data_IF_527339025881
#
_entry.id   IF_527339025881
#
_cell.length_a   1.000
_cell.length_b   1.000
_cell.length_c   1.000
_cell.angle_alpha   90.00
_cell.angle_beta   90.00
_cell.angle_gamma   90.00
#
_symmetry.space_group_name_H-M   'P 1'
#
loop_
_entity.id
_entity.type
_entity.pdbx_description
1 polymer ?
#
# COMPACT_ATOMS: atom_id res chain seq x y z
N UNK A 1 1.38 -37.17 -17.87
CA UNK A 1 1.18 -37.14 -16.47
C UNK A 1 1.01 -36.17 -15.83
N UNK A 2 -0.20 -35.42 -15.44
CA UNK A 2 0.19 -34.12 -14.30
C UNK A 2 0.99 -34.58 -13.03
N UNK A 3 1.72 -33.70 -12.63
CA UNK A 3 2.24 -33.75 -11.38
C UNK A 3 0.96 -34.07 -10.65
N UNK A 4 1.47 -35.02 -9.69
CA UNK A 4 0.31 -35.06 -8.22
C UNK A 4 0.47 -32.80 -7.70
N UNK A 5 -0.91 -32.61 -7.18
CA UNK A 5 -0.89 -31.51 -6.91
C UNK A 5 0.07 -31.39 -5.54
N UNK A 6 0.59 -31.60 -4.48
CA UNK A 6 1.32 -31.63 -3.34
C UNK A 6 2.85 -31.32 -3.46
N UNK A 7 3.25 -32.21 -4.84
CA UNK A 7 4.48 -31.64 -6.06
C UNK A 7 4.56 -30.76 -6.58
N UNK A 8 3.51 -30.27 -7.16
CA UNK A 8 2.84 -29.36 -7.85
C UNK A 8 3.45 -27.45 -6.93
N UNK A 9 2.72 -27.89 -5.63
CA UNK A 9 3.00 -27.15 -4.72
C UNK A 9 4.18 -26.70 -4.45
N UNK A 10 4.81 -27.96 -4.05
CA UNK A 10 6.17 -27.72 -3.81
C UNK A 10 6.96 -26.95 -4.86
N UNK A 11 7.05 -27.24 -5.87
CA UNK A 11 7.19 -26.60 -7.27
C UNK A 11 6.96 -25.03 -7.33
N UNK A 12 6.41 -24.84 -6.98
CA UNK A 12 5.23 -23.13 -7.30
C UNK A 12 5.93 -22.88 -6.07
N UNK A 13 6.20 -23.47 -4.44
CA UNK A 13 6.75 -22.81 -3.65
C UNK A 13 8.14 -22.18 -4.10
N UNK A 14 8.85 -23.28 -4.29
CA UNK A 14 10.50 -23.03 -4.88
C UNK A 14 10.36 -21.71 -6.14
N UNK A 15 9.70 -21.73 -6.98
CA UNK A 15 9.94 -20.70 -8.51
C UNK A 15 9.39 -19.72 -7.64
N UNK A 16 8.36 -19.64 -6.79
CA UNK A 16 7.52 -18.22 -6.55
C UNK A 16 9.11 -17.49 -5.66
N UNK A 17 9.79 -18.65 -4.60
CA UNK A 17 10.55 -17.57 -4.34
C UNK A 17 11.74 -17.30 -4.67
N UNK A 18 11.68 -17.52 -5.89
CA UNK A 18 13.18 -16.96 -6.93
C UNK A 18 12.05 -15.93 -7.69
N UNK A 19 10.84 -15.51 -7.29
CA UNK A 19 10.21 -14.82 -8.26
C UNK A 19 10.44 -13.19 -7.09
N UNK A 20 10.35 -11.38 -8.16
CA UNK A 20 10.08 -10.56 -7.54
C UNK A 20 9.10 -10.52 -6.18
N UNK A 21 9.50 -10.16 -5.36
CA UNK A 21 8.92 -9.68 -4.50
C UNK A 21 8.02 -8.44 -3.83
N UNK A 22 8.82 -7.98 -4.79
CA UNK A 22 8.30 -6.41 -4.30
C UNK A 22 7.67 -5.92 -5.87
N UNK A 23 6.22 -5.63 -6.20
CA UNK A 23 5.79 -5.53 -7.63
C UNK A 23 5.27 -3.89 -7.75
N UNK A 24 6.27 -3.19 -8.42
CA UNK A 24 5.66 -1.23 -9.06
C UNK A 24 4.40 -1.41 -9.67
N UNK A 25 3.04 -1.32 -9.29
CA UNK A 25 2.20 -1.57 -10.16
C UNK A 25 1.98 -0.59 -11.04
N UNK A 26 2.85 0.79 -11.05
CA UNK A 26 2.86 1.94 -12.31
C UNK A 26 3.34 1.37 -12.95
N UNK A 27 4.59 0.80 -12.55
CA UNK A 27 5.88 0.45 -13.40
C UNK A 27 5.18 -0.62 -14.61
N UNK A 28 4.55 -1.84 -14.06
CA UNK A 28 3.55 -2.57 -14.98
C UNK A 28 2.57 -2.30 -16.09
N UNK A 29 1.96 -1.31 -15.10
CA UNK A 29 0.78 -0.74 -16.29
C UNK A 29 1.14 0.30 -17.30
N UNK A 30 2.36 0.87 -17.22
CA UNK A 30 2.69 1.66 -17.89
C UNK A 30 3.63 0.63 -19.23
N UNK A 31 3.89 -0.40 -18.42
CA UNK A 31 4.90 -1.33 -19.49
C UNK A 31 3.41 -2.18 -20.28
N UNK A 32 2.83 -2.10 -19.77
CA UNK A 32 1.16 -3.01 -20.37
C UNK A 32 0.33 -1.74 -21.35
N UNK A 33 0.52 -0.53 -21.05
CA UNK A 33 0.05 0.40 -22.10
C UNK A 33 1.11 0.52 -23.26
N UNK A 34 2.31 0.39 -22.88
CA UNK A 34 3.33 0.94 -24.08
C UNK A 34 3.66 -0.80 -25.30
N UNK A 35 2.58 -1.75 -24.46
CA UNK A 35 2.76 -2.79 -25.32
C UNK A 35 1.46 -3.39 -24.92
N UNK A 36 0.26 -2.62 -25.66
CA UNK A 36 -0.47 -3.08 -26.13
C UNK A 36 -0.83 -4.34 -26.32
N UNK A 37 -1.45 -5.73 -26.05
CA UNK A 37 -1.38 -6.99 -26.70
C UNK A 37 -1.87 -7.17 -28.10
N UNK A 38 -0.94 -7.35 -28.87
CA UNK A 38 -1.63 -7.20 -30.10
C UNK A 38 -3.15 -8.13 -29.70
N UNK A 39 -4.43 -7.36 -30.42
CA UNK A 39 -5.22 -7.78 -30.52
C UNK A 39 -6.16 -9.13 -31.30
N UNK A 40 -4.65 -10.05 -30.79
CA UNK A 40 -5.10 -11.47 -30.87
C UNK A 40 -3.69 -12.38 -30.39
N UNK A 41 -4.56 -13.07 -29.53
CA UNK A 41 -3.78 -13.89 -28.74
C UNK A 41 -1.82 -14.04 -28.82
N UNK A 42 -1.57 -13.88 -27.55
CA UNK A 42 -0.35 -13.83 -27.61
C UNK A 42 -0.26 -15.73 -27.55
N UNK A 43 0.78 -16.67 -28.13
CA UNK A 43 0.99 -17.43 -28.29
C UNK A 43 1.02 -18.34 -26.82
N UNK A 44 0.07 -18.66 -26.57
CA UNK A 44 -0.15 -19.45 -25.04
C UNK A 44 -0.80 -19.10 -24.16
N UNK A 45 -1.45 -17.57 -24.15
CA UNK A 45 -2.51 -17.00 -23.76
C UNK A 45 -4.16 -17.58 -23.59
N UNK A 46 -4.85 -17.67 -23.01
CA UNK A 46 -6.40 -17.59 -22.58
C UNK A 46 -6.57 -15.92 -22.97
N UNK A 47 -7.97 -16.38 -23.94
CA UNK A 47 -8.43 -14.88 -24.21
C UNK A 47 -9.26 -14.50 -23.06
N UNK A 48 -9.36 -15.34 -21.95
CA UNK A 48 -10.31 -15.56 -21.00
C UNK A 48 -9.32 -14.53 -19.44
N UNK A 49 -7.79 -14.88 -19.71
CA UNK A 49 -6.95 -14.25 -18.77
C UNK A 49 -6.50 -13.15 -18.98
N UNK A 50 -6.58 -12.33 -17.70
CA UNK A 50 -5.33 -10.75 -17.65
C UNK A 50 -4.13 -11.01 -17.93
N UNK A 51 -3.99 -10.35 -18.99
CA UNK A 51 -1.77 -10.45 -18.60
C UNK A 51 -1.69 -9.35 -18.03
N UNK A 52 -0.71 -9.71 -17.28
CA UNK A 52 0.18 -8.89 -16.34
C UNK A 52 1.47 -8.93 -16.39
N UNK A 53 1.97 -7.64 -16.94
CA UNK A 53 3.81 -8.16 -17.09
C UNK A 53 4.93 -8.41 -15.66
N UNK A 54 3.83 -8.43 -14.38
CA UNK A 54 4.44 -9.10 -13.48
C UNK A 54 4.40 -10.65 -12.87
N UNK A 55 3.99 -10.68 -13.44
CA UNK A 55 3.27 -12.57 -14.07
C UNK A 55 4.08 -13.18 -14.93
N UNK A 56 4.85 -14.32 -14.36
CA UNK A 56 6.22 -15.27 -15.41
C UNK A 56 5.26 -15.71 -16.21
N UNK A 57 5.85 -16.22 -17.40
CA UNK A 57 5.14 -16.76 -18.67
C UNK A 57 4.35 -18.30 -18.34
N UNK A 58 5.77 -18.77 -16.98
CA UNK A 58 4.97 -20.25 -16.48
C UNK A 58 3.12 -20.21 -16.31
N UNK A 59 2.65 -18.85 -15.73
CA UNK A 59 1.26 -18.68 -15.06
C UNK A 59 0.32 -18.90 -16.04
N UNK A 60 0.95 -18.55 -17.66
CA UNK A 60 0.14 -18.57 -18.74
C UNK A 60 0.16 -19.69 -19.92
N UNK A 61 0.43 -20.56 -19.13
CA UNK A 61 0.96 -21.98 -19.64
C UNK A 61 0.07 -22.96 -19.92
N UNK A 62 -0.87 -22.81 -18.87
CA UNK A 62 -2.28 -24.01 -18.92
C UNK A 62 -3.25 -22.77 -17.90
N UNK A 63 -4.50 -22.58 -18.39
CA UNK A 63 -5.77 -22.12 -17.07
C UNK A 63 -5.66 -23.05 -15.89
N UNK A 64 -5.35 -23.78 -15.65
CA UNK A 64 -4.62 -24.70 -14.81
C UNK A 64 -3.59 -24.21 -13.34
N UNK A 65 -2.50 -24.35 -13.80
CA UNK A 65 -1.68 -23.64 -13.79
C UNK A 65 -1.93 -22.01 -13.25
N UNK A 66 -2.28 -21.27 -13.97
CA UNK A 66 -3.02 -19.77 -13.78
C UNK A 66 -3.80 -20.00 -12.73
N UNK A 67 -5.09 -20.86 -12.44
CA UNK A 67 -5.76 -20.44 -11.44
C UNK A 67 -4.73 -21.20 -10.00
N UNK A 68 -4.02 -22.12 -10.15
CA UNK A 68 -3.02 -22.42 -8.48
C UNK A 68 -1.89 -21.57 -8.51
N UNK A 69 -1.10 -20.88 -9.22
CA UNK A 69 -0.01 -20.41 -9.04
C UNK A 69 -0.29 -18.88 -8.82
N UNK A 70 -1.09 -18.08 -9.43
CA UNK A 70 -1.42 -16.79 -9.14
C UNK A 70 -1.78 -16.50 -8.02
N UNK A 71 -3.18 -17.04 -7.39
CA UNK A 71 -3.25 -16.67 -6.08
C UNK A 71 -2.28 -17.19 -4.82
N UNK A 72 -1.42 -18.00 -5.10
CA UNK A 72 -0.11 -18.37 -4.16
C UNK A 72 0.77 -17.52 -4.68
N UNK A 73 0.91 -16.77 -5.60
CA UNK A 73 2.54 -15.92 -5.72
C UNK A 73 1.30 -14.36 -5.36
N UNK A 74 0.58 -14.23 -5.54
CA UNK A 74 -0.16 -13.01 -4.78
C UNK A 74 -0.19 -12.23 -3.12
N UNK A 75 -0.23 -13.90 -2.70
CA UNK A 75 -0.26 -13.84 -1.21
C UNK A 75 1.14 -13.16 -0.67
N UNK A 76 2.15 -13.81 -1.66
CA UNK A 76 3.26 -13.76 -1.20
C UNK A 76 3.87 -12.28 -1.37
N UNK A 77 3.69 -11.04 -2.16
CA UNK A 77 4.12 -10.18 -2.55
C UNK A 77 3.73 -8.81 -2.66
N UNK A 78 4.16 -8.13 -2.07
CA UNK A 78 4.22 -6.93 -2.24
C UNK A 78 3.57 -6.11 -3.18
N UNK A 79 2.39 -5.58 -2.92
CA UNK A 79 1.98 -4.64 -4.21
C UNK A 79 2.12 -2.97 -3.73
N UNK A 80 2.67 -2.50 -4.62
CA UNK A 80 3.00 -1.01 -4.11
C UNK A 80 2.05 -0.43 -5.41
N UNK A 81 1.11 0.43 -4.81
CA UNK A 81 0.41 1.24 -5.19
C UNK A 81 0.45 2.42 -5.14
N UNK A 82 0.72 3.27 -6.45
CA UNK A 82 1.62 5.10 -6.66
C UNK A 82 0.36 5.66 -6.89
N UNK A 83 -0.74 5.47 -7.55
CA UNK A 83 -2.08 6.35 -8.48
C UNK A 83 -3.17 5.46 -8.39
N UNK A 84 -4.35 6.30 -8.59
CA UNK A 84 -5.88 5.86 -8.48
C UNK A 84 -5.96 4.77 -9.35
N UNK A 85 -4.99 5.40 -10.84
CA UNK A 85 -4.69 4.17 -12.18
C UNK A 85 -4.69 3.01 -11.94
N UNK A 86 -3.54 2.62 -10.55
CA UNK A 86 -2.70 1.19 -10.59
C UNK A 86 -4.18 0.66 -9.65
N UNK A 87 -4.71 1.22 -8.67
CA UNK A 87 -5.94 0.40 -8.77
C UNK A 87 -7.22 -0.24 -9.73
N UNK A 88 -7.56 0.81 -10.69
CA UNK A 88 -7.99 -0.11 -11.70
C UNK A 88 -7.99 -1.02 -12.29
N UNK A 89 -6.17 -0.39 -12.86
CA UNK A 89 -5.52 -1.67 -13.48
C UNK A 89 -5.90 -2.95 -12.39
N UNK A 90 -5.34 -2.99 -11.30
CA UNK A 90 -5.60 -4.16 -10.82
C UNK A 90 -6.79 -4.51 -10.72
N UNK A 91 -7.78 -3.86 -10.24
CA UNK A 91 -9.49 -4.43 -10.48
C UNK A 91 -9.88 -5.18 -11.25
N UNK A 92 -9.50 -4.60 -12.70
CA UNK A 92 -9.80 -5.33 -14.34
C UNK A 92 -8.48 -6.68 -14.27
N UNK A 93 -7.88 -6.78 -13.79
CA UNK A 93 -7.15 -7.46 -13.08
C UNK A 93 -7.73 -9.01 -12.42
N UNK A 94 -7.87 -8.48 -11.44
CA UNK A 94 -8.31 -9.34 -10.07
C UNK A 94 -9.77 -9.96 -10.92
N UNK A 95 -10.86 -8.84 -11.28
CA UNK A 95 -11.99 -9.61 -11.57
C UNK A 95 -11.27 -10.98 -12.75
N UNK A 96 -10.36 -10.72 -13.13
CA UNK A 96 -10.23 -12.11 -13.94
C UNK A 96 -9.93 -13.77 -13.71
N UNK A 97 -9.42 -12.94 -12.02
CA UNK A 97 -8.97 -14.46 -11.39
C UNK A 97 -10.62 -14.97 -11.00
N UNK A 98 -10.23 -16.41 -10.87
CA UNK A 98 -11.48 -17.16 -10.23
C UNK A 98 -12.00 -16.43 -9.50
N UNK A 99 -13.19 -16.58 -9.07
CA UNK A 99 -14.60 -16.23 -8.32
C UNK A 99 -14.38 -15.22 -8.22
N UNK A 100 -13.51 -14.06 -8.81
CA UNK A 100 -13.28 -12.71 -8.92
C UNK A 100 -12.68 -12.04 -7.28
N UNK A 101 -12.04 -13.42 -6.71
CA UNK A 101 -11.33 -12.69 -5.39
C UNK A 101 -10.39 -12.33 -5.02
N UNK A 102 -9.62 -11.44 -5.73
CA UNK A 102 -7.99 -11.06 -6.09
C UNK A 102 -7.62 -10.61 -5.34
N UNK A 103 -8.51 -9.38 -4.50
CA UNK A 103 -8.35 -8.30 -3.73
C UNK A 103 -7.79 -9.77 -2.45
N UNK A 104 -9.38 -10.36 -2.02
CA UNK A 104 -8.62 -11.36 -1.04
C UNK A 104 -7.33 -12.32 -1.09
N UNK A 105 -6.79 -12.09 -2.18
CA UNK A 105 -5.52 -13.01 -2.07
C UNK A 105 -4.11 -11.97 -1.73
N UNK A 106 -4.27 -10.79 -1.39
CA UNK A 106 -3.39 -10.07 -1.10
C UNK A 106 -3.17 -9.52 0.30
N UNK A 107 -2.03 -9.92 0.64
CA UNK A 107 -1.31 -10.09 2.21
C UNK A 107 -0.52 -8.81 2.25
N UNK A 108 0.00 -8.51 1.79
CA UNK A 108 0.95 -7.17 1.62
C UNK A 108 0.60 -6.25 0.35
N UNK A 109 0.40 -4.43 1.11
CA UNK A 109 -0.14 -3.55 0.51
C UNK A 109 0.87 -2.60 0.42
N UNK A 110 1.21 -1.33 -0.09
CA UNK A 110 2.03 -0.90 0.30
C UNK A 110 1.27 0.87 -0.80
N UNK A 111 0.98 1.47 -0.16
CA UNK A 111 0.83 3.13 -0.42
C UNK A 111 2.09 3.79 -0.89
N UNK A 112 2.60 4.10 -2.00
CA UNK A 112 3.96 5.05 -1.63
C UNK A 112 3.28 6.35 -1.54
N UNK A 113 1.99 7.30 -2.11
CA UNK A 113 1.90 8.26 -1.78
C UNK A 113 0.33 8.72 -1.13
N UNK A 114 0.24 7.87 0.11
CA UNK A 114 -1.02 7.68 0.66
C UNK A 114 -1.83 8.97 0.66
N UNK A 115 -1.26 10.30 0.98
CA UNK A 115 -1.97 11.75 1.23
C UNK A 115 -2.34 11.72 -0.54
N UNK A 116 -2.09 11.89 -1.70
CA UNK A 116 -1.78 12.42 -2.87
C UNK A 116 -2.79 11.40 -3.36
N UNK A 117 -3.30 10.31 -3.03
CA UNK A 117 -4.25 9.41 -3.86
C UNK A 117 -5.46 9.73 -2.48
N UNK A 118 -5.03 9.94 -1.73
CA UNK A 118 -6.78 9.94 -0.81
C UNK A 118 -6.99 11.75 -0.51
N UNK A 119 -6.42 12.57 -1.05
CA UNK A 119 -6.51 13.96 -1.69
C UNK A 119 -7.79 14.43 -1.05
N UNK A 120 -8.75 14.17 -1.01
CA UNK A 120 -10.10 14.32 -0.94
C UNK A 120 -11.00 13.26 -0.02
N UNK A 121 -11.95 13.51 1.00
CA UNK A 121 -12.61 12.17 1.98
C UNK A 121 -13.42 11.79 0.83
N UNK A 122 -14.31 11.93 -0.08
CA UNK A 122 -14.47 11.25 -0.91
C UNK A 122 -12.83 9.91 -1.32
N UNK A 123 -11.99 10.72 -1.94
CA UNK A 123 -11.41 9.54 -2.34
C UNK A 123 -10.78 9.15 -1.41
N UNK A 124 -10.64 9.47 -0.29
CA UNK A 124 -10.04 8.92 0.85
C UNK A 124 -10.89 7.70 0.91
N UNK A 125 -11.98 7.93 1.40
CA UNK A 125 -13.14 6.50 1.76
C UNK A 125 -13.37 5.67 0.16
N UNK A 126 -12.99 6.23 -0.78
CA UNK A 126 -12.41 5.16 -1.97
C UNK A 126 -11.55 3.82 -1.98
N UNK A 127 -10.66 4.36 -1.81
CA UNK A 127 -8.86 4.29 -1.46
C UNK A 127 -9.14 3.14 -0.24
N UNK A 128 -9.95 3.57 0.66
CA UNK A 128 -10.20 2.73 2.01
C UNK A 128 -11.12 1.15 1.68
N UNK A 129 -12.03 1.54 1.06
CA UNK A 129 -12.81 0.63 0.59
C UNK A 129 -11.98 0.21 0.11
N UNK A 130 -10.99 0.05 -1.38
CA UNK A 130 -10.06 -0.70 -1.65
C UNK A 130 -9.35 -1.27 -0.89
N UNK A 131 -8.76 -0.69 0.03
CA UNK A 131 -8.03 -1.40 1.63
C UNK A 131 -8.81 -2.17 2.09
N UNK A 132 -10.13 -2.74 2.44
CA UNK A 132 -11.04 -3.21 2.99
C UNK A 132 -11.81 -4.59 2.63
N UNK A 133 -11.46 -4.49 0.55
CA UNK A 133 -11.55 -4.97 -0.16
C UNK A 133 -10.89 -6.45 0.24
N UNK A 134 -9.01 -6.30 0.76
CA UNK A 134 -8.37 -7.12 1.09
C UNK A 134 -8.46 -7.75 2.16
N UNK A 135 -9.23 -8.75 2.39
CA UNK A 135 -9.46 -8.87 3.65
C UNK A 135 -8.26 -10.15 3.94
N UNK A 136 -7.66 -10.84 3.72
CA UNK A 136 -6.48 -11.11 3.76
C UNK A 136 -5.65 -10.32 4.51
N UNK A 137 -4.93 -9.47 4.16
CA UNK A 137 -4.15 -7.90 4.50
C UNK A 137 -3.44 -8.45 5.78
N UNK A 138 -2.25 -9.01 5.96
CA UNK A 138 -1.20 -8.42 6.66
C UNK A 138 -0.76 -7.48 6.89
N UNK A 139 0.28 -7.01 5.78
CA UNK A 139 0.46 -6.17 6.21
C UNK A 139 0.53 -5.00 5.26
N UNK A 140 0.19 -3.73 5.84
CA UNK A 140 -0.33 -2.28 5.00
C UNK A 140 0.62 -1.20 5.55
N UNK A 141 1.57 -0.93 4.43
CA UNK A 141 2.16 0.74 4.11
C UNK A 141 1.85 1.77 3.62
N UNK A 142 1.40 2.68 4.90
CA UNK A 142 0.75 4.18 4.32
C UNK A 142 2.47 4.95 4.42
N UNK A 143 2.42 5.52 3.09
CA UNK A 143 4.11 6.06 2.86
C UNK A 143 3.01 8.02 2.73
N UNK A 144 3.89 8.86 3.07
CA UNK A 144 3.25 10.72 3.23
C UNK A 144 4.79 10.89 2.92
N UNK A 145 4.64 12.02 2.54
CA UNK A 145 5.44 13.34 2.67
C UNK A 145 5.47 14.38 3.46
N UNK A 146 6.56 14.72 3.97
CA UNK A 146 6.37 15.36 5.45
C UNK A 146 5.90 16.97 5.18
N UNK A 147 5.78 17.09 3.78
CA UNK A 147 4.96 17.81 3.18
C UNK A 147 3.14 18.27 3.48
N UNK A 148 2.57 16.68 3.89
CA UNK A 148 1.12 16.72 3.83
C UNK A 148 1.34 16.66 5.55
N UNK A 149 2.00 16.59 6.08
CA UNK A 149 1.65 16.91 8.01
C UNK A 149 2.20 18.44 7.91
N UNK A 150 2.73 19.22 6.90
CA UNK A 150 3.23 20.65 7.13
C UNK A 150 2.75 21.46 7.95
N UNK A 151 2.72 21.79 8.89
CA UNK A 151 2.93 23.08 9.47
C UNK A 151 3.70 23.69 9.69
N UNK A 152 3.82 24.89 9.19
CA UNK A 152 4.91 26.28 8.57
C UNK A 152 6.02 25.89 9.64
N UNK A 153 7.35 26.11 9.23
CA UNK A 153 8.37 26.11 10.12
C UNK A 153 7.80 27.12 11.45
N UNK A 154 8.31 26.83 12.54
CA UNK A 154 8.19 27.84 13.68
C UNK A 154 9.03 28.79 13.61
N UNK A 155 8.92 30.17 12.08
CA UNK A 155 9.29 30.93 11.53
C UNK A 155 9.21 31.97 13.50
N UNK A 156 10.88 32.41 14.17
CA UNK A 156 10.24 33.09 14.53
C UNK A 156 9.90 34.84 14.68
N UNK A 157 9.35 34.82 12.92
CA UNK A 157 8.79 35.99 12.54
C UNK A 157 7.91 35.69 11.29
N UNK A 158 7.35 36.65 10.84
CA UNK A 158 6.57 36.88 9.68
C UNK A 158 7.09 36.13 8.32
N UNK A 159 7.13 35.79 7.27
CA UNK A 159 8.04 35.19 6.39
C UNK A 159 8.55 36.51 5.60
N UNK A 160 9.45 36.86 5.61
CA UNK A 160 10.63 38.07 5.00
C UNK A 160 11.05 38.03 3.46
N UNK A 161 11.05 36.51 3.08
CA UNK A 161 11.26 36.70 1.81
C UNK A 161 10.33 36.22 0.92
N UNK A 162 10.57 36.23 -0.46
CA UNK A 162 9.58 35.72 -1.48
C UNK A 162 9.82 34.28 -1.73
N UNK A 163 10.60 33.69 -1.39
CA UNK A 163 11.09 32.16 -1.26
C UNK A 163 9.87 31.52 -0.15
N UNK A 164 10.29 32.08 0.92
CA UNK A 164 9.24 32.18 2.26
C UNK A 164 7.81 32.23 1.93
N UNK A 165 7.45 33.10 1.03
CA UNK A 165 6.13 33.84 0.61
C UNK A 165 5.59 32.81 0.27
N UNK A 166 5.76 32.26 -1.34
CA UNK A 166 5.84 31.41 -2.04
C UNK A 166 5.87 29.85 -1.60
N UNK A 167 6.62 29.53 -0.69
CA UNK A 167 6.21 28.57 0.33
C UNK A 167 4.63 27.91 1.34
N UNK A 168 4.60 29.40 1.80
CA UNK A 168 3.50 29.52 2.51
C UNK A 168 2.15 29.63 2.02
N UNK A 169 2.10 30.61 0.50
CA UNK A 169 1.50 30.42 -0.57
C UNK A 169 1.05 28.65 -0.76
N UNK A 170 2.11 28.57 -1.02
CA UNK A 170 2.03 26.73 -1.68
C UNK A 170 2.16 25.94 -0.80
N UNK A 171 1.94 25.90 0.93
CA UNK A 171 1.79 24.84 1.38
C UNK A 171 1.41 25.77 2.74
N UNK A 172 0.09 26.15 2.57
CA UNK A 172 -0.86 27.15 3.78
C UNK A 172 -0.89 26.39 5.13
N UNK A 173 -0.44 26.89 6.57
CA UNK A 173 -0.56 26.10 7.68
C UNK A 173 -2.09 25.52 7.62
N UNK A 174 -2.12 23.90 7.76
CA UNK A 174 -2.72 23.35 7.88
C UNK A 174 -2.28 22.43 9.68
N UNK A 175 -2.97 22.86 10.19
CA UNK A 175 -3.07 22.50 11.69
C UNK A 175 -3.67 20.94 11.83
N UNK A 176 -2.67 20.34 11.16
CA UNK A 176 -2.91 18.88 11.23
C UNK A 176 -2.90 17.95 12.50
N UNK A 177 -3.90 17.83 13.02
CA UNK A 177 -3.57 17.11 14.52
C UNK A 177 -3.89 15.56 13.93
N UNK A 178 -3.49 14.67 14.69
CA UNK A 178 -3.67 12.83 14.96
C UNK A 178 -5.01 12.76 14.78
N UNK A 179 -5.99 13.87 15.12
CA UNK A 179 -7.50 13.41 15.13
C UNK A 179 -7.97 13.87 13.53
N UNK A 180 -7.68 14.86 12.85
CA UNK A 180 -8.02 15.52 12.03
C UNK A 180 -7.62 14.16 10.91
N UNK A 181 -6.64 13.77 10.80
CA UNK A 181 -6.02 12.29 10.40
C UNK A 181 -6.57 11.19 10.21
N UNK A 182 -6.88 11.09 11.59
CA UNK A 182 -7.87 9.53 11.60
C UNK A 182 -9.07 9.76 10.73
N UNK A 183 -9.54 11.22 11.07
CA UNK A 183 -11.05 11.03 10.18
C UNK A 183 -11.06 11.26 9.12
N UNK A 184 -10.33 11.81 8.19
CA UNK A 184 -10.14 12.73 7.12
C UNK A 184 -9.77 11.51 5.84
N UNK A 185 -8.83 10.08 6.51
CA UNK A 185 -8.38 9.17 5.98
C UNK A 185 -8.96 7.96 6.36
N UNK A 186 -10.17 8.49 7.22
CA UNK A 186 -10.96 6.98 7.52
C UNK A 186 -9.83 5.68 8.63
N UNK A 187 -8.77 6.24 9.22
CA UNK A 187 -7.91 5.26 9.45
C UNK A 187 -9.08 4.36 10.47
N UNK A 188 -9.91 4.97 11.22
CA UNK A 188 -10.65 3.94 11.97
C UNK A 188 -11.55 2.43 11.65
N UNK A 189 -11.52 2.66 10.37
CA UNK A 189 -12.07 1.71 9.50
C UNK A 189 -10.70 0.34 9.47
N UNK A 190 -9.43 0.79 9.82
CA UNK A 190 -8.50 0.12 9.61
C UNK A 190 -8.74 -1.15 10.50
N UNK A 191 -9.46 -0.59 11.71
CA UNK A 191 -9.25 -1.28 12.71
C UNK A 191 -9.92 -2.64 12.80
N UNK A 192 -10.85 -2.67 11.89
CA UNK A 192 -11.52 -3.70 11.48
C UNK A 192 -10.90 -4.82 10.59
N UNK A 193 -9.71 -4.88 10.31
CA UNK A 193 -9.10 -5.70 9.66
C UNK A 193 -8.48 -6.47 10.26
N UNK A 194 -9.25 -8.14 10.23
CA UNK A 194 -8.84 -9.10 11.17
C UNK A 194 -7.99 -9.66 11.34
N UNK A 195 -6.93 -9.72 9.99
CA UNK A 195 -5.76 -9.93 9.52
C UNK A 195 -4.74 -9.56 9.54
N UNK A 196 -5.01 -8.30 9.98
CA UNK A 196 -3.96 -7.31 9.70
C UNK A 196 -2.91 -8.07 11.17
N UNK A 197 -1.80 -7.52 10.80
CA UNK A 197 -0.62 -8.04 11.55
C UNK A 197 0.52 -6.79 11.59
N UNK A 198 0.42 -6.44 10.92
CA UNK A 198 1.28 -4.97 10.82
C UNK A 198 1.48 -3.70 10.24
N UNK A 199 0.96 -2.57 11.17
CA UNK A 199 0.79 -1.25 9.96
C UNK A 199 2.41 -0.81 9.98
N UNK A 200 2.40 -0.32 8.83
CA UNK A 200 3.86 0.27 8.94
C UNK A 200 3.28 2.17 8.50
N UNK A 201 3.72 3.01 9.04
CA UNK A 201 3.34 4.58 8.72
C UNK A 201 4.59 4.98 8.39
N UNK A 202 4.74 5.49 7.11
CA UNK A 202 6.68 6.02 6.44
C UNK A 202 6.37 7.21 6.05
N UNK A 203 6.83 8.30 6.60
CA UNK A 203 7.41 9.45 6.10
C UNK A 203 8.72 9.83 5.35
N UNK A 204 8.21 10.96 4.23
CA UNK A 204 9.47 11.29 3.47
C UNK A 204 9.61 12.48 3.58
N UNK A 205 10.85 13.07 3.75
CA UNK A 205 11.01 14.20 4.49
C UNK A 205 11.76 15.05 3.22
N UNK A 206 11.84 14.64 2.15
CA UNK A 206 12.19 14.99 0.56
C UNK A 206 13.59 16.70 0.86
N UNK A 207 13.19 17.65 0.77
CA UNK A 207 13.85 18.58 1.24
C UNK A 207 13.64 19.54 2.53
N UNK A 208 12.59 18.94 3.08
CA UNK A 208 12.13 19.29 4.32
C UNK A 208 12.81 18.46 5.51
N UNK A 209 13.30 19.45 6.66
CA UNK A 209 14.69 18.70 7.67
C UNK A 209 13.10 18.50 8.62
N UNK A 210 13.57 17.62 9.42
CA UNK A 210 12.29 17.32 10.64
C UNK A 210 12.42 18.65 12.09
N UNK A 211 11.49 19.06 12.20
CA UNK A 211 10.88 19.98 13.07
C UNK A 211 10.48 19.40 14.29
N UNK A 212 10.96 19.44 15.52
CA UNK A 212 10.23 18.80 16.40
C UNK A 212 8.51 18.79 16.94
N UNK A 213 8.19 19.68 16.38
CA UNK A 213 6.92 20.15 15.68
C UNK A 213 6.41 18.68 14.77
N UNK A 214 6.92 18.33 13.93
CA UNK A 214 6.67 17.46 12.87
C UNK A 214 6.75 15.70 13.47
N UNK A 215 7.92 16.12 14.67
CA UNK A 215 8.13 14.87 15.70
C UNK A 215 6.99 14.74 16.25
N UNK A 216 6.07 15.34 17.16
CA UNK A 216 5.15 15.43 18.14
C UNK A 216 4.04 15.05 17.30
N UNK A 217 3.69 15.29 15.81
CA UNK A 217 2.48 15.31 15.17
C UNK A 217 2.59 14.10 14.84
N UNK A 218 3.71 13.35 14.42
CA UNK A 218 3.96 11.82 13.94
C UNK A 218 3.80 11.17 15.06
N UNK A 219 4.11 11.47 16.52
CA UNK A 219 4.06 10.75 17.79
C UNK A 219 2.40 11.02 18.17
N UNK A 220 1.66 11.88 18.23
CA UNK A 220 0.34 12.10 18.38
C UNK A 220 -0.36 10.93 17.34
N UNK A 221 -0.22 10.77 16.17
CA UNK A 221 -0.58 10.12 14.91
C UNK A 221 -0.54 8.86 15.56
N UNK A 222 0.45 8.52 16.05
CA UNK A 222 1.34 7.21 16.35
C UNK A 222 0.15 6.53 17.77
N UNK A 223 0.48 7.49 18.73
CA UNK A 223 -0.53 6.89 20.15
C UNK A 223 -2.11 6.80 19.49
N UNK A 224 -2.68 7.72 18.86
CA UNK A 224 -4.13 7.52 17.73
C UNK A 224 -4.34 6.23 17.56
N UNK A 225 -3.33 5.74 16.32
CA UNK A 225 -3.52 4.60 15.48
C UNK A 225 -3.50 3.78 16.87
N UNK A 226 -2.26 3.82 17.98
CA UNK A 226 -2.40 2.48 18.66
C UNK A 226 -3.59 2.22 19.58
N UNK A 227 -4.13 3.48 19.65
CA UNK A 227 -5.48 3.36 20.63
C UNK A 227 -6.81 2.54 19.91
N UNK A 228 -6.66 2.67 18.64
CA UNK A 228 -7.85 2.91 18.14
C UNK A 228 -7.71 1.15 17.27
N UNK A 229 -6.18 0.60 16.99
CA UNK A 229 -5.87 -0.70 16.87
C UNK A 229 -6.77 -1.58 17.87
N UNK A 230 -6.09 -1.48 19.35
CA UNK A 230 -6.03 -1.81 20.56
C UNK A 230 -7.66 -1.94 20.88
N UNK A 231 -8.69 -1.14 20.36
CA UNK A 231 -10.04 -1.60 20.34
C UNK A 231 -10.78 -2.46 19.56
N UNK A 232 -9.91 -2.45 18.64
CA UNK A 232 -10.09 -3.99 17.59
C UNK A 232 -9.96 -5.05 17.80
N UNK A 233 -10.96 -5.63 17.39
CA UNK A 233 -11.53 -7.21 17.43
C UNK A 233 -10.73 -8.10 17.49
N UNK A 234 -10.66 -8.90 18.36
CA UNK A 234 -9.62 -9.96 18.87
C UNK A 234 -7.73 -9.78 19.43
N UNK A 235 -7.78 -8.32 19.43
CA UNK A 235 -6.78 -7.79 19.26
C UNK A 235 -6.27 -7.59 21.15
N UNK A 236 -5.34 -8.32 21.09
CA UNK A 236 -4.42 -8.77 22.48
C UNK A 236 -3.27 -7.60 22.69
N UNK A 237 -2.63 -7.70 21.97
CA UNK A 237 -1.34 -6.72 21.98
C UNK A 237 -1.28 -5.80 20.66
N UNK A 238 -0.44 -4.68 21.20
CA UNK A 238 -0.50 -3.71 20.34
C UNK A 238 1.02 -2.84 20.62
N UNK A 239 2.02 -3.42 19.88
CA UNK A 239 3.53 -2.99 20.48
C UNK A 239 3.98 -1.51 18.79
N UNK A 240 4.49 -0.51 19.56
CA UNK A 240 5.25 0.11 18.47
C UNK A 240 6.45 0.18 18.45
N UNK A 241 7.66 0.06 17.45
CA UNK A 241 8.58 0.10 17.39
C UNK A 241 8.57 1.35 15.93
N UNK A 242 9.79 1.95 16.55
CA UNK A 242 10.16 3.17 16.05
C UNK A 242 11.62 2.66 15.09
N UNK A 243 11.27 3.16 14.26
CA UNK A 243 12.49 2.80 12.86
C UNK A 243 13.07 4.04 12.54
N UNK A 244 14.47 4.18 13.71
CA UNK A 244 14.98 5.49 13.30
C UNK A 244 15.88 5.27 12.19
N UNK A 245 15.66 5.11 11.20
CA UNK A 245 16.58 4.74 9.52
C UNK A 245 17.64 5.66 9.54
N UNK A 246 18.66 5.07 9.87
CA UNK A 246 19.93 5.77 9.58
C UNK A 246 20.01 6.82 8.58
N UNK A 247 19.41 7.05 8.06
CA UNK A 247 18.91 7.85 6.38
C UNK A 247 18.37 9.17 7.07
N UNK A 248 19.02 10.27 7.19
CA UNK A 248 18.38 11.25 6.71
C UNK A 248 17.85 11.81 5.68
N UNK A 249 16.31 11.92 6.21
CA UNK A 249 15.21 11.76 5.14
C UNK A 249 14.30 11.22 5.41
N UNK A 250 14.57 9.97 5.86
CA UNK A 250 12.87 9.47 6.28
C UNK A 250 12.44 9.06 7.73
N UNK A 251 10.92 9.03 8.34
CA UNK A 251 10.88 8.55 9.62
C UNK A 251 9.74 7.61 9.15
N UNK A 252 9.85 6.60 10.21
CA UNK A 252 8.57 5.75 9.85
C UNK A 252 8.22 4.70 11.40
N UNK A 253 7.55 4.09 11.59
CA UNK A 253 7.20 3.93 13.25
C UNK A 253 6.32 2.61 12.40
N UNK A 254 6.37 1.09 13.69
CA UNK A 254 5.84 -0.21 12.80
C UNK A 254 4.74 -0.12 14.29
N UNK A 255 3.47 -0.27 13.96
CA UNK A 255 2.59 -0.79 14.55
C UNK A 255 2.69 -2.43 14.24
N UNK A 256 2.64 -3.04 15.21
CA UNK A 256 2.83 -5.12 15.34
C UNK A 256 1.37 -5.10 16.24
N UNK A 257 0.77 -5.98 15.60
CA UNK A 257 -0.76 -6.33 16.05
C UNK A 257 -0.68 -7.74 16.68
N UNK A 258 -1.24 -8.16 17.95
CA UNK A 258 -1.05 -9.53 17.75
C UNK A 258 -2.70 -9.85 18.49
N UNK A 259 -3.09 -11.23 18.03
CA UNK A 259 -4.76 -11.50 18.16
C UNK A 259 -4.46 -12.88 19.01
N UNK A 260 -5.60 -12.84 19.38
CA UNK A 260 -6.10 -14.32 19.95
C UNK A 260 -6.16 -15.32 18.90
#
# INVERSE_FOLDING_TARGET
>A
MALPRELRDIVYTHLIDSLPKVINVSADRILTESFPPPTQSIIGGSTTDGLVTFLPSLAYTTSAIYHEFVPAYLRRIYLNIGTTSDFLYLENFFETLPAGDGWDKIANLTMLNFASVARTPGRATEVMDTILQATKLKVLVLSFALSDFFVPPDWPHPPTTRNEAMELQRNPPKTVDAEYMIREYQFDRLFGISELERLVVKVEHGFFEQTPRSVGVLGDLREALMRGLREGEGVTEVTAVELDVMRPGISAFILRLRRE
#
